data_IF_702658153831
#
_entry.id   IF_702658153831
#
_cell.length_a   1.000
_cell.length_b   1.000
_cell.length_c   1.000
_cell.angle_alpha   90.00
_cell.angle_beta   90.00
_cell.angle_gamma   90.00
#
_symmetry.space_group_name_H-M   'P 1'
#
loop_
_entity.id
_entity.type
_entity.pdbx_description
1 polymer ?
#
# COMPACT_ATOMS: atom_id res chain seq x y z
N UNK A 1 -15.78 -0.37 -7.76
CA UNK A 1 -17.03 0.92 -7.48
C UNK A 1 -17.72 0.20 -6.51
N UNK A 2 -18.51 1.38 -5.68
CA UNK A 2 -19.27 1.30 -4.94
C UNK A 2 -20.83 0.36 -5.43
N UNK A 3 -21.56 -0.01 -5.33
CA UNK A 3 -23.08 0.02 -5.85
C UNK A 3 -24.00 1.33 -5.69
N UNK A 4 -23.36 2.46 -4.83
CA UNK A 4 -24.72 3.14 -4.60
C UNK A 4 -23.53 4.67 -5.62
N UNK A 5 -22.71 4.22 -5.99
CA UNK A 5 -21.94 5.09 -7.00
C UNK A 5 -22.23 5.36 -8.01
N UNK A 6 -23.73 5.98 -8.57
CA UNK A 6 -24.02 5.58 -9.87
C UNK A 6 -23.08 6.46 -10.66
N UNK A 7 -22.71 7.50 -10.04
CA UNK A 7 -21.83 8.46 -11.16
C UNK A 7 -20.43 7.46 -11.82
N UNK A 8 -20.03 6.74 -10.75
CA UNK A 8 -18.55 5.62 -11.07
C UNK A 8 -19.03 4.81 -11.51
N UNK A 9 -20.39 4.46 -11.68
CA UNK A 9 -20.57 3.28 -12.47
C UNK A 9 -20.88 3.66 -14.06
N UNK A 10 -21.94 4.75 -13.79
CA UNK A 10 -22.31 5.65 -15.31
C UNK A 10 -20.61 5.58 -16.15
N UNK A 11 -19.60 6.24 -15.53
CA UNK A 11 -18.79 6.61 -16.18
C UNK A 11 -17.71 5.42 -16.42
N UNK A 12 -17.91 4.16 -15.53
CA UNK A 12 -17.21 3.18 -15.31
C UNK A 12 -17.47 2.30 -17.00
N UNK A 13 -18.69 2.42 -17.05
CA UNK A 13 -19.22 1.40 -18.38
C UNK A 13 -19.48 2.23 -19.51
N UNK A 14 -19.81 3.53 -19.48
CA UNK A 14 -19.51 3.90 -20.73
C UNK A 14 -18.02 4.52 -21.20
N UNK A 15 -17.30 4.70 -20.75
CA UNK A 15 -16.13 5.71 -20.65
C UNK A 15 -14.65 4.83 -20.54
N UNK A 16 -14.78 4.21 -19.16
CA UNK A 16 -13.19 3.24 -18.47
C UNK A 16 -13.56 2.00 -19.29
N UNK A 17 -14.37 0.98 -19.33
CA UNK A 17 -14.93 -0.46 -20.13
C UNK A 17 -14.40 -0.18 -21.26
N UNK A 18 -15.12 0.74 -22.69
CA UNK A 18 -14.89 0.89 -23.45
C UNK A 18 -13.75 1.36 -24.24
N UNK A 19 -12.88 1.96 -23.62
CA UNK A 19 -11.75 2.19 -23.31
C UNK A 19 -10.27 1.14 -22.87
N UNK A 20 -10.58 0.14 -21.85
CA UNK A 20 -10.11 -0.52 -21.17
C UNK A 20 -9.88 -2.21 -22.85
N UNK A 21 -11.30 -2.11 -23.17
CA UNK A 21 -11.45 -2.96 -24.27
C UNK A 21 -10.75 -2.84 -25.47
N UNK A 22 -10.52 -1.53 -25.90
CA UNK A 22 -10.38 -1.26 -27.29
C UNK A 22 -8.80 -1.02 -26.76
N UNK A 23 -8.11 -0.99 -26.05
CA UNK A 23 -6.64 -1.37 -25.75
C UNK A 23 -5.89 -2.59 -25.30
N UNK A 24 -7.12 -3.53 -24.95
CA UNK A 24 -7.31 -5.17 -25.35
C UNK A 24 -6.01 -5.04 -23.87
N UNK A 25 -6.40 -4.55 -23.00
CA UNK A 25 -6.01 -4.45 -21.15
C UNK A 25 -6.59 -5.58 -20.77
N UNK A 26 -6.04 -6.72 -20.11
CA UNK A 26 -6.79 -7.69 -19.41
C UNK A 26 -7.17 -6.78 -17.98
N UNK A 27 -8.09 -7.43 -17.62
CA UNK A 27 -9.28 -6.67 -16.53
C UNK A 27 -10.49 -6.99 -15.83
N UNK A 28 -10.64 -6.99 -14.48
CA UNK A 28 -12.10 -7.36 -14.15
C UNK A 28 -12.41 -5.89 -13.19
N UNK A 29 -13.66 -5.97 -13.32
CA UNK A 29 -14.30 -4.92 -12.06
C UNK A 29 -15.12 -5.73 -11.33
N UNK A 30 -15.17 -4.97 -10.02
CA UNK A 30 -15.35 -5.76 -8.88
C UNK A 30 -16.65 -4.48 -8.11
N UNK A 31 -17.78 -4.65 -8.52
CA UNK A 31 -18.58 -4.08 -7.36
C UNK A 31 -19.03 -4.52 -6.12
N UNK A 32 -19.06 -3.65 -5.40
CA UNK A 32 -19.13 -3.99 -4.05
C UNK A 32 -20.11 -3.27 -3.32
N UNK A 33 -20.82 -3.68 -2.36
CA UNK A 33 -21.38 -2.78 -1.44
C UNK A 33 -20.77 -1.69 -0.49
N UNK A 34 -21.57 -0.62 0.13
CA UNK A 34 -21.11 0.33 0.44
C UNK A 34 -19.86 -0.35 1.92
N UNK A 35 -18.65 0.08 1.87
CA UNK A 35 -17.93 -0.84 3.38
C UNK A 35 -17.69 0.33 4.06
N UNK A 36 -17.89 1.86 3.59
CA UNK A 36 -17.44 3.17 4.65
C UNK A 36 -15.86 2.86 4.66
N UNK A 37 -15.26 4.08 5.15
CA UNK A 37 -13.97 4.38 5.38
C UNK A 37 -13.06 3.95 6.41
N UNK A 38 -13.62 3.27 7.27
CA UNK A 38 -13.24 2.42 8.47
C UNK A 38 -12.88 0.50 7.42
N UNK A 39 -13.70 0.61 6.78
CA UNK A 39 -13.11 -1.05 5.97
C UNK A 39 -12.39 -0.85 4.83
N UNK A 40 -11.79 0.25 4.73
CA UNK A 40 -11.18 0.06 3.47
C UNK A 40 -10.50 -0.71 3.06
N UNK A 41 -9.92 -1.84 3.87
CA UNK A 41 -8.82 -3.10 3.55
C UNK A 41 -10.35 -4.17 3.48
N UNK A 42 -11.74 -4.09 3.31
CA UNK A 42 -12.56 -5.28 2.97
C UNK A 42 -12.18 -5.03 0.85
N UNK A 43 -12.37 -3.48 0.80
CA UNK A 43 -12.21 -3.52 -1.08
C UNK A 43 -10.92 -4.02 -1.19
N UNK A 44 -9.45 -3.97 -0.95
CA UNK A 44 -7.76 -3.92 -1.45
C UNK A 44 -8.13 -6.01 -0.93
N UNK A 45 -8.65 -6.45 0.05
CA UNK A 45 -8.87 -8.20 0.25
C UNK A 45 -9.47 -8.29 -1.23
N UNK A 46 -11.22 -7.82 -1.56
CA UNK A 46 -11.27 -8.53 -2.20
C UNK A 46 -11.10 -8.00 -3.56
N UNK A 47 -10.40 -6.65 -4.21
CA UNK A 47 -9.86 -6.75 -5.25
C UNK A 47 -8.35 -7.87 -5.06
N UNK A 48 -7.67 -7.95 -4.46
CA UNK A 48 -6.59 -8.95 -3.93
C UNK A 48 -7.21 -10.68 -4.65
N UNK A 49 -8.44 -10.85 -4.15
CA UNK A 49 -8.73 -11.98 -4.40
C UNK A 49 -9.01 -12.57 -5.53
N UNK A 50 -9.42 -12.09 -6.09
CA UNK A 50 -9.93 -11.47 -7.79
C UNK A 50 -8.61 -10.97 -8.80
N UNK A 51 -7.64 -10.72 -8.06
CA UNK A 51 -6.24 -10.66 -9.42
C UNK A 51 -6.10 -12.00 -9.62
N UNK A 52 -4.92 -11.51 -10.09
CA UNK A 52 -4.21 -13.17 -10.95
C UNK A 52 -2.48 -12.37 -11.30
N UNK A 53 -2.52 -10.99 -11.17
CA UNK A 53 -0.90 -10.51 -11.22
C UNK A 53 0.13 -11.27 -10.17
N UNK A 54 1.24 -11.20 -10.62
CA UNK A 54 2.16 -11.62 -9.54
C UNK A 54 2.67 -10.47 -8.61
N UNK A 55 2.43 -9.73 -8.72
CA UNK A 55 2.32 -8.36 -8.24
C UNK A 55 0.92 -7.61 -7.79
N UNK A 56 1.10 -7.29 -6.85
CA UNK A 56 -0.38 -6.49 -6.44
C UNK A 56 0.22 -4.97 -5.96
N UNK A 57 -0.45 -4.31 -6.75
CA UNK A 57 -0.33 -2.91 -7.00
C UNK A 57 -1.21 -2.01 -6.66
N UNK A 58 -1.39 -1.60 -5.61
CA UNK A 58 -2.72 -0.24 -4.74
C UNK A 58 -2.29 0.54 -5.31
N UNK A 59 -2.98 1.43 -6.35
CA UNK A 59 -3.49 3.03 -6.99
C UNK A 59 -4.73 2.86 -6.62
N UNK A 60 -4.51 4.19 -6.39
CA UNK A 60 -5.79 4.86 -5.95
C UNK A 60 -5.89 6.45 -7.54
N UNK A 61 -7.00 6.40 -7.70
CA UNK A 61 -7.79 7.28 -8.71
C UNK A 61 -6.99 8.35 -8.75
N UNK A 62 -6.59 8.99 -7.99
CA UNK A 62 -6.40 10.31 -7.67
C UNK A 62 -4.90 10.39 -7.47
N UNK A 63 -4.20 9.58 -8.31
CA UNK A 63 -2.31 9.05 -8.16
C UNK A 63 -2.15 8.81 -9.69
N UNK A 64 -1.05 9.86 -10.49
CA UNK A 64 -0.38 10.10 -11.94
C UNK A 64 0.97 9.32 -11.91
N UNK A 65 1.05 7.93 -12.62
CA UNK A 65 2.58 7.75 -12.92
C UNK A 65 3.42 8.46 -13.68
N UNK A 66 4.31 8.66 -13.31
CA UNK A 66 5.28 9.45 -13.47
C UNK A 66 6.03 8.92 -14.71
N UNK A 67 6.90 7.88 -13.63
CA UNK A 67 7.98 7.00 -14.84
C UNK A 67 7.56 6.06 -15.93
N UNK A 68 8.17 6.29 -16.81
CA UNK A 68 7.51 5.42 -17.88
C UNK A 68 8.59 4.56 -18.00
N UNK A 69 7.64 3.44 -18.24
CA UNK A 69 7.73 1.88 -18.05
C UNK A 69 8.05 1.31 -17.02
N UNK A 70 7.46 1.80 -15.95
CA UNK A 70 7.16 1.56 -14.41
C UNK A 70 7.05 0.53 -14.12
N UNK A 71 6.45 -0.92 -14.73
CA UNK A 71 6.22 -1.86 -14.51
C UNK A 71 7.61 -2.43 -15.18
N UNK A 72 8.23 -2.54 -15.90
CA UNK A 72 9.56 -3.17 -16.11
C UNK A 72 10.47 -3.27 -14.74
N UNK A 73 10.54 -1.96 -14.19
CA UNK A 73 10.75 -1.83 -12.48
C UNK A 73 10.43 -3.17 -11.91
N UNK A 74 8.91 -3.15 -11.76
CA UNK A 74 8.65 -4.08 -10.87
C UNK A 74 8.97 -5.56 -11.21
N UNK A 75 9.09 -5.59 -12.56
CA UNK A 75 9.26 -7.43 -13.31
C UNK A 75 10.77 -7.77 -13.03
N UNK A 76 11.60 -6.62 -12.68
CA UNK A 76 12.67 -7.01 -12.64
C UNK A 76 13.12 -7.58 -11.15
N UNK A 77 12.03 -7.79 -10.20
CA UNK A 77 11.99 -7.91 -8.82
C UNK A 77 10.94 -8.97 -9.07
N UNK A 78 10.81 -9.58 -9.84
CA UNK A 78 10.50 -10.74 -10.02
C UNK A 78 10.86 -12.23 -9.52
N UNK A 79 10.36 -12.79 -8.38
CA UNK A 79 10.87 -13.92 -7.41
C UNK A 79 11.32 -13.35 -6.32
N UNK A 80 11.21 -12.18 -6.14
CA UNK A 80 11.86 -11.55 -4.54
C UNK A 80 10.48 -11.33 -3.87
N UNK A 81 10.99 -11.69 -2.38
CA UNK A 81 9.48 -11.31 -1.65
C UNK A 81 10.24 -10.13 -0.32
N UNK A 82 9.51 -8.98 -1.32
CA UNK A 82 9.59 -7.29 -0.89
C UNK A 82 7.85 -7.22 -1.00
N UNK A 83 7.68 -5.55 -0.04
CA UNK A 83 7.21 -4.77 -0.59
C UNK A 83 8.49 -3.94 -0.83
N UNK A 84 7.55 -3.24 -2.55
CA UNK A 84 8.17 -2.20 -3.37
C UNK A 84 7.13 -1.14 -2.84
N UNK A 85 8.29 0.02 -2.61
CA UNK A 85 7.54 1.37 -2.70
C UNK A 85 8.04 2.42 -3.69
N UNK A 86 6.78 3.17 -4.28
CA UNK A 86 7.07 3.98 -5.13
C UNK A 86 7.44 5.56 -4.62
N UNK A 87 8.22 6.46 -5.01
CA UNK A 87 8.51 7.57 -4.38
C UNK A 87 7.12 8.57 -4.96
N UNK A 88 6.62 9.30 -4.09
CA UNK A 88 5.60 10.05 -4.37
C UNK A 88 6.24 11.85 -3.62
N UNK A 89 5.41 13.10 -3.95
CA UNK A 89 5.89 14.18 -3.77
C UNK A 89 6.40 14.33 -2.10
N UNK A 90 5.48 13.27 -1.38
CA UNK A 90 5.41 13.50 -0.31
C UNK A 90 6.56 12.61 0.31
N UNK A 91 7.69 12.71 0.86
CA UNK A 91 8.59 11.30 1.23
C UNK A 91 7.37 10.85 2.88
N UNK A 92 6.82 10.12 2.37
CA UNK A 92 6.32 8.95 3.45
C UNK A 92 6.89 7.96 4.35
N UNK A 93 7.40 7.84 5.71
CA UNK A 93 7.84 6.94 6.00
C UNK A 93 7.73 5.78 5.71
N UNK A 94 6.37 5.52 5.45
CA UNK A 94 5.50 4.01 4.62
C UNK A 94 5.04 4.27 3.17
N UNK A 95 4.77 3.58 2.61
CA UNK A 95 4.65 3.16 1.19
C UNK A 95 3.15 3.56 1.04
N UNK A 96 2.96 4.71 0.27
CA UNK A 96 1.07 5.44 0.09
C UNK A 96 0.77 4.25 -0.87
N UNK A 97 1.22 3.91 -1.86
CA UNK A 97 1.22 2.87 -2.93
C UNK A 97 2.04 1.36 -2.82
N UNK A 98 1.56 0.38 -2.07
CA UNK A 98 2.12 -0.75 -1.58
C UNK A 98 2.29 -1.36 -3.05
N UNK A 99 3.19 -1.86 -3.40
CA UNK A 99 3.57 -3.07 -4.37
C UNK A 99 4.30 -4.33 -4.02
N UNK A 100 3.10 -5.70 -3.22
CA UNK A 100 3.11 -6.19 -2.98
C UNK A 100 3.37 -7.51 -3.59
N UNK A 101 4.41 -8.33 -3.61
CA UNK A 101 4.41 -10.01 -3.79
C UNK A 101 2.68 -10.66 -3.66
N UNK A 102 2.31 -11.57 -4.51
CA UNK A 102 1.43 -12.18 -4.41
C UNK A 102 1.25 -13.18 -3.20
N UNK A 103 2.38 -13.77 -3.23
CA UNK A 103 2.69 -14.69 -1.92
C UNK A 103 2.04 -14.15 -0.91
N UNK A 104 2.06 -12.92 -0.90
CA UNK A 104 1.70 -12.19 0.84
C UNK A 104 0.16 -12.21 0.77
N UNK A 105 -0.62 -12.20 -0.15
CA UNK A 105 -2.02 -12.02 -0.04
C UNK A 105 -2.18 -14.17 0.01
N UNK A 106 -1.45 -14.83 -0.31
CA UNK A 106 -1.74 -16.62 -0.29
C UNK A 106 -1.25 -17.08 0.70
N UNK A 107 -0.42 -16.42 2.15
CA UNK A 107 0.18 -16.36 2.89
C UNK A 107 -0.58 -16.04 3.69
N UNK A 108 -1.36 -14.80 3.91
CA UNK A 108 -2.44 -14.11 4.93
C UNK A 108 -3.64 -14.48 4.78
N UNK A 109 -3.81 -14.47 3.46
CA UNK A 109 -5.41 -14.78 2.81
C UNK A 109 -6.38 -13.21 2.80
N UNK A 110 -5.56 -12.31 3.30
CA UNK A 110 -6.03 -10.97 3.04
C UNK A 110 -4.57 -10.49 2.93
N UNK A 111 -4.36 -8.88 2.38
CA UNK A 111 -3.49 -7.61 2.54
C UNK A 111 -3.74 -6.98 3.71
N UNK A 112 -4.62 -6.55 4.26
CA UNK A 112 -4.51 -5.67 5.95
C UNK A 112 -5.76 -6.09 6.67
N UNK A 113 -5.61 -5.83 7.65
CA UNK A 113 -7.07 -5.83 8.84
C UNK A 113 -7.34 -4.98 9.19
N UNK A 114 -6.83 -3.03 8.57
CA UNK A 114 -7.13 -2.04 8.71
C UNK A 114 -7.28 -1.34 7.65
N UNK A 115 -8.08 -0.21 7.93
CA UNK A 115 -8.33 0.57 7.12
C UNK A 115 -7.08 1.75 6.48
N UNK A 116 -6.43 1.57 7.62
CA UNK A 116 -4.78 2.49 6.52
C UNK A 116 -4.02 1.30 6.32
N UNK A 117 -4.59 0.88 4.77
CA UNK A 117 -3.92 -0.40 4.48
C UNK A 117 -2.13 0.02 4.21
N UNK A 118 -1.58 0.92 3.61
CA UNK A 118 -0.67 1.70 3.17
C UNK A 118 0.14 1.24 4.66
N UNK A 119 -0.30 2.04 5.66
CA UNK A 119 0.60 2.09 7.03
C UNK A 119 0.45 0.53 7.64
N UNK A 120 -0.05 -0.20 7.39
CA UNK A 120 -0.30 -1.44 7.96
C UNK A 120 0.50 -2.57 7.27
N UNK A 121 0.85 -2.31 5.98
CA UNK A 121 1.26 -3.70 4.94
C UNK A 121 2.76 -3.14 5.42
N UNK A 122 2.92 -1.68 5.49
CA UNK A 122 4.50 -1.10 5.52
C UNK A 122 5.19 -1.46 6.63
N UNK A 123 4.51 -1.24 7.91
CA UNK A 123 4.88 -1.50 9.00
C UNK A 123 5.22 -3.34 9.27
N UNK A 124 4.29 -4.37 8.27
CA UNK A 124 4.72 -5.88 8.31
C UNK A 124 5.94 -5.38 7.43
N UNK A 125 6.01 -5.32 6.65
CA UNK A 125 7.40 -4.76 5.69
C UNK A 125 9.03 -4.95 6.63
N UNK A 126 8.24 -3.61 7.51
CA UNK A 126 9.89 -2.93 8.43
C UNK A 126 9.70 -4.40 9.42
N UNK A 127 9.06 -4.68 9.98
CA UNK A 127 9.04 -6.09 10.89
C UNK A 127 10.08 -7.48 10.54
N UNK A 128 9.88 -7.43 9.16
CA UNK A 128 10.30 -8.60 8.46
C UNK A 128 11.62 -7.99 7.59
N UNK A 129 11.98 -7.05 7.12
CA UNK A 129 13.20 -6.43 6.65
C UNK A 129 13.16 -6.29 5.25
N UNK A 130 11.90 -6.55 4.69
CA UNK A 130 11.76 -6.56 3.78
C UNK A 130 10.58 -5.18 2.37
N UNK A 131 11.10 -3.86 3.28
CA UNK A 131 10.39 -2.87 2.48
C UNK A 131 11.92 -2.31 1.88
N UNK A 132 11.41 -1.88 0.40
CA UNK A 132 12.24 -1.90 -0.43
C UNK A 132 11.56 -0.27 -1.00
N UNK A 133 12.45 0.66 -1.10
CA UNK A 133 12.05 1.76 -2.12
C UNK A 133 12.53 1.30 -3.66
N UNK A 134 11.70 1.91 -4.82
CA UNK A 134 12.23 1.25 -6.10
C UNK A 134 12.20 2.88 -6.63
N UNK A 135 12.89 2.97 -7.95
CA UNK A 135 13.09 4.19 -8.82
C UNK A 135 11.76 4.37 -9.59
N UNK A 136 10.96 4.21 -9.01
CA UNK A 136 9.16 4.89 -9.53
C UNK A 136 8.57 6.03 -9.19
N UNK A 137 8.23 6.87 -9.69
CA UNK A 137 7.89 8.37 -9.40
C UNK A 137 6.02 8.28 -9.72
N UNK A 138 5.89 8.55 -8.67
CA UNK A 138 4.41 9.20 -8.95
C UNK A 138 3.73 10.36 -8.30
N UNK A 139 2.85 11.14 -8.89
CA UNK A 139 1.86 12.41 -8.42
C UNK A 139 0.76 11.99 -7.48
N UNK A 140 0.97 12.28 -6.17
CA UNK A 140 -0.50 11.76 -5.48
C UNK A 140 -1.16 12.91 -5.43
N UNK A 141 -2.26 13.24 -6.70
CA UNK A 141 -3.22 14.43 -6.07
C UNK A 141 -4.08 14.40 -5.10
N UNK A 142 -4.03 14.28 -4.06
CA UNK A 142 -4.60 14.48 -2.99
C UNK A 142 -5.77 16.16 -2.75
N UNK A 143 -6.21 15.85 -1.93
CA UNK A 143 -7.22 17.42 -1.64
C UNK A 143 -6.42 18.28 -0.87
N UNK A 144 -5.55 17.72 -0.06
CA UNK A 144 -4.20 19.47 0.80
C UNK A 144 -3.86 19.67 -0.26
N UNK A 145 -3.39 19.15 -1.95
CA UNK A 145 -2.45 19.34 -2.59
C UNK A 145 -3.24 20.77 -3.66
N UNK A 146 -4.55 19.80 -4.35
CA UNK A 146 -5.19 19.82 -5.46
C UNK A 146 -6.25 21.17 -4.97
N UNK A 147 -6.53 21.06 -3.84
CA UNK A 147 -8.08 22.25 -2.88
C UNK A 147 -9.51 21.60 -2.78
N UNK A 148 -9.37 20.25 -4.09
CA UNK A 148 -10.43 19.90 -4.31
C UNK A 148 -11.04 18.79 -2.97
N UNK A 149 -12.00 19.37 -2.00
CA UNK A 149 -12.14 18.35 -0.83
C UNK A 149 -13.73 18.23 -0.69
N UNK A 150 -14.35 18.21 -2.39
CA UNK A 150 -15.62 17.51 -1.68
C UNK A 150 -16.29 16.38 -1.94
N UNK A 151 -15.35 15.71 -1.89
CA UNK A 151 -15.01 13.75 -1.96
C UNK A 151 -15.82 13.57 -0.76
N UNK A 152 -16.46 12.54 -0.91
CA UNK A 152 -17.41 11.78 0.35
C UNK A 152 -16.59 10.94 0.96
N UNK A 153 -15.26 10.39 0.88
CA UNK A 153 -14.35 9.57 1.26
C UNK A 153 -13.61 11.20 2.17
N UNK A 154 -13.09 11.89 2.17
CA UNK A 154 -12.56 12.71 2.90
C UNK A 154 -13.45 13.53 3.58
N UNK A 155 -14.63 13.07 3.35
CA UNK A 155 -15.65 14.26 4.75
C UNK A 155 -16.10 13.23 6.11
N UNK A 156 -16.39 11.86 4.85
CA UNK A 156 -15.85 10.53 6.17
C UNK A 156 -14.80 10.06 6.80
N UNK A 157 -13.63 10.63 6.38
CA UNK A 157 -11.96 10.37 6.88
C UNK A 157 -12.12 11.52 8.15
N UNK A 158 -12.36 12.91 7.58
CA UNK A 158 -12.73 14.25 8.66
C UNK A 158 -13.41 13.91 10.12
N UNK A 159 -14.79 13.19 9.74
CA UNK A 159 -15.61 12.65 10.82
C UNK A 159 -14.94 12.05 11.54
N UNK A 160 -14.03 10.79 11.00
CA UNK A 160 -13.55 9.82 11.84
C UNK A 160 -12.42 11.11 12.77
N UNK A 161 -11.29 11.32 12.13
CA UNK A 161 -10.29 11.96 12.46
C UNK A 161 -10.72 12.36 13.82
N UNK A 162 -11.70 13.17 13.79
CA UNK A 162 -12.26 13.74 14.64
C UNK A 162 -13.09 13.35 16.03
N UNK A 163 -13.43 11.90 15.90
CA UNK A 163 -13.29 10.93 16.60
C UNK A 163 -13.05 9.67 16.86
N UNK A 164 -11.56 10.06 17.70
CA UNK A 164 -10.77 8.94 17.82
C UNK A 164 -11.07 7.22 17.89
N UNK A 165 -12.37 6.91 18.91
CA UNK A 165 -13.10 6.02 19.16
C UNK A 165 -13.43 5.53 17.93
N UNK A 166 -13.60 5.97 16.70
CA UNK A 166 -13.88 5.58 15.22
C UNK A 166 -12.71 4.96 14.62
N UNK A 167 -11.68 5.67 14.43
CA UNK A 167 -10.64 5.49 13.57
C UNK A 167 -9.66 4.19 14.44
N UNK A 168 -10.21 3.06 14.29
CA UNK A 168 -8.81 2.30 14.44
C UNK A 168 -7.51 2.64 14.69
N UNK A 169 -7.18 2.91 15.96
CA UNK A 169 -5.59 2.95 16.23
C UNK A 169 -4.89 1.82 15.89
N UNK A 170 -3.99 1.92 14.83
CA UNK A 170 -2.81 0.83 14.49
C UNK A 170 -1.84 0.39 15.74
N UNK A 171 -1.85 1.54 16.69
CA UNK A 171 -1.28 1.15 18.19
C UNK A 171 -2.19 0.70 19.18
N UNK A 172 -3.33 0.30 18.43
CA UNK A 172 -4.22 -0.58 19.84
C UNK A 172 -3.98 -1.82 19.67
N UNK A 173 -3.93 -2.28 21.09
CA UNK A 173 -3.43 -3.79 21.20
C UNK A 173 -3.80 -4.63 20.55
N UNK A 174 -4.85 -4.75 20.20
CA UNK A 174 -5.64 -6.19 19.40
C UNK A 174 -5.23 -5.77 18.15
N UNK A 175 -4.87 -4.19 17.22
CA UNK A 175 -4.27 -4.01 16.13
C UNK A 175 -2.68 -4.19 16.17
N UNK A 176 -1.74 -4.23 17.25
CA UNK A 176 -0.02 -4.49 17.42
C UNK A 176 -0.71 -5.61 16.98
N UNK A 177 -1.67 -7.12 18.02
CA UNK A 177 -1.32 -8.56 18.19
C UNK A 177 -2.00 -9.11 16.80
N UNK A 178 -2.45 -9.02 16.04
CA UNK A 178 -2.97 -9.10 14.80
C UNK A 178 -1.87 -8.81 13.38
N UNK A 179 -1.36 -7.75 13.47
CA UNK A 179 0.08 -6.88 12.85
C UNK A 179 1.64 -8.35 13.52
N UNK A 180 1.51 -8.48 14.51
CA UNK A 180 2.06 -9.75 15.09
C UNK A 180 2.23 -10.92 14.31
N UNK A 181 1.10 -11.29 14.61
CA UNK A 181 0.43 -12.53 14.32
C UNK A 181 0.38 -12.41 12.51
N UNK A 182 0.36 -11.75 12.24
CA UNK A 182 0.59 -11.30 10.30
C UNK A 182 2.16 -11.66 9.96
N UNK A 183 2.98 -10.96 10.57
CA UNK A 183 4.42 -11.09 10.98
C UNK A 183 4.81 -12.13 10.80
N UNK A 184 4.48 -12.99 11.58
CA UNK A 184 4.98 -14.37 12.39
C UNK A 184 4.81 -15.36 11.45
N UNK A 185 3.60 -15.15 10.86
CA UNK A 185 2.94 -16.10 9.61
C UNK A 185 3.99 -15.98 8.67
N UNK A 186 4.30 -14.56 7.76
CA UNK A 186 4.81 -14.53 6.72
C UNK A 186 6.68 -14.54 7.11
N UNK A 187 6.67 -14.22 8.52
CA UNK A 187 8.08 -15.15 8.78
C UNK A 187 8.58 -16.39 8.42
N UNK A 188 7.50 -17.17 9.39
CA UNK A 188 7.60 -18.40 9.19
C UNK A 188 7.71 -19.30 7.61
N UNK A 189 7.18 -18.71 6.75
CA UNK A 189 6.83 -18.59 5.51
C UNK A 189 8.48 -18.48 4.70
N UNK A 190 9.07 -17.29 5.32
CA UNK A 190 10.48 -16.90 4.76
C UNK A 190 11.60 -17.95 4.92
N UNK A 191 11.29 -18.23 6.56
CA UNK A 191 12.03 -19.38 7.23
C UNK A 191 12.13 -20.88 6.35
N UNK A 192 11.09 -20.70 6.00
CA UNK A 192 11.09 -22.31 4.96
C UNK A 192 11.43 -22.31 3.34
N UNK A 193 11.51 -21.00 3.14
CA UNK A 193 12.03 -20.46 1.91
C UNK A 193 13.54 -19.96 1.95
N UNK A 194 14.45 -20.06 2.96
CA UNK A 194 15.44 -19.94 3.71
C UNK A 194 15.87 -18.71 3.54
N UNK A 195 14.74 -17.53 3.50
CA UNK A 195 15.37 -15.92 3.78
C UNK A 195 16.21 -15.44 5.00
N UNK A 196 16.60 -14.33 4.74
CA UNK A 196 17.63 -13.48 6.10
C UNK A 196 16.39 -13.28 7.06
N UNK A 197 15.75 -13.80 8.68
CA UNK A 197 15.06 -13.44 9.04
C UNK A 197 15.89 -12.59 10.24
N UNK A 198 17.26 -12.42 10.28
CA UNK A 198 17.92 -11.98 11.66
C UNK A 198 17.19 -10.62 12.24
N UNK A 199 16.60 -9.87 10.97
CA UNK A 199 16.05 -8.13 11.77
C UNK A 199 15.02 -9.15 12.25
N UNK A 200 14.17 -9.50 11.96
CA UNK A 200 12.50 -10.04 12.48
C UNK A 200 12.81 -10.75 13.80
N UNK A 201 13.80 -11.80 14.32
CA UNK A 201 14.25 -11.88 15.83
C UNK A 201 14.56 -10.47 16.63
N UNK A 202 15.35 -9.50 15.91
CA UNK A 202 15.28 -8.70 16.38
C UNK A 202 14.56 -7.81 17.26
N UNK A 203 13.88 -7.48 16.04
CA UNK A 203 12.28 -6.83 16.25
C UNK A 203 11.18 -7.40 16.96
N UNK A 204 11.21 -8.93 17.05
CA UNK A 204 10.30 -9.39 17.68
C UNK A 204 10.15 -9.55 19.53
N UNK A 205 11.59 -9.53 19.74
CA UNK A 205 12.23 -9.39 21.14
C UNK A 205 12.22 -8.66 21.52
N UNK A 206 11.84 -6.98 21.03
CA UNK A 206 11.09 -5.97 21.51
C UNK A 206 12.58 -5.62 21.61
N UNK A 207 13.47 -5.40 20.87
CA UNK A 207 14.64 -4.78 20.76
C UNK A 207 14.78 -3.81 19.53
N UNK A 208 13.43 -3.77 18.90
CA UNK A 208 13.44 -2.39 18.04
C UNK A 208 11.95 -1.89 17.61
N UNK A 209 11.76 -0.74 17.92
CA UNK A 209 10.45 -0.29 17.64
C UNK A 209 10.31 -0.42 16.00
N UNK A 210 9.28 -1.13 15.23
CA UNK A 210 9.17 -1.01 13.94
C UNK A 210 9.53 0.57 13.49
N UNK A 211 8.66 1.44 14.02
CA UNK A 211 8.34 2.76 14.05
C UNK A 211 10.10 3.51 13.95
N UNK A 212 10.55 3.45 14.43
CA UNK A 212 11.99 3.81 14.80
C UNK A 212 13.33 3.30 13.46
N UNK A 213 13.22 1.85 12.64
CA UNK A 213 13.38 1.61 11.61
C UNK A 213 12.80 2.54 10.55
N UNK A 214 11.69 2.71 10.25
CA UNK A 214 10.81 3.50 9.61
C UNK A 214 11.35 5.11 9.19
N UNK A 215 11.51 5.61 10.80
CA UNK A 215 12.46 7.07 10.79
C UNK A 215 13.28 7.43 10.36
N UNK A 216 14.35 5.96 10.56
CA UNK A 216 15.77 6.12 10.45
C UNK A 216 16.20 6.03 9.12
N UNK A 217 15.22 4.93 8.06
CA UNK A 217 15.80 4.86 7.10
C UNK A 217 14.78 6.44 5.71
N UNK A 218 13.95 7.23 6.39
CA UNK A 218 13.44 8.06 5.95
C UNK A 218 14.45 9.41 5.95
N UNK A 219 15.14 9.49 7.26
CA UNK A 219 16.58 10.16 7.27
C UNK A 219 17.52 9.96 6.55
N UNK A 220 17.69 8.33 6.56
CA UNK A 220 18.82 8.35 5.40
C UNK A 220 18.52 8.14 3.40
N UNK A 221 16.99 8.31 3.46
CA UNK A 221 16.67 8.41 2.17
C UNK A 221 16.83 9.64 1.93
N UNK A 222 16.41 10.97 2.95
CA UNK A 222 16.14 12.49 2.62
C UNK A 222 18.05 12.74 2.12
N UNK A 223 18.75 12.55 2.93
CA UNK A 223 20.61 12.32 3.12
C UNK A 223 20.86 12.04 1.65
N UNK A 224 20.45 11.32 0.73
CA UNK A 224 20.66 10.34 -0.50
C UNK A 224 19.99 11.30 -2.24
N UNK A 225 19.20 11.82 -1.22
CA UNK A 225 17.99 12.86 -2.20
C UNK A 225 18.58 14.07 -2.06
N UNK A 226 19.01 14.48 -1.18
CA UNK A 226 19.67 15.58 -1.10
C UNK A 226 21.14 15.95 -1.87
N UNK A 227 21.88 14.62 -1.43
CA UNK A 227 23.17 14.33 -2.20
C UNK A 227 23.35 14.34 -3.71
N UNK A 228 22.28 13.80 -4.48
CA UNK A 228 21.64 13.86 -6.05
C UNK A 228 21.42 15.00 -6.14
N UNK A 229 20.95 15.92 -5.33
CA UNK A 229 20.42 17.17 -6.44
C UNK A 229 21.43 18.38 -6.29
N UNK A 230 22.68 17.61 -5.53
CA UNK A 230 24.08 18.68 -6.20
C UNK A 230 24.93 18.16 -6.59
N UNK A 231 24.62 17.16 -7.30
CA UNK A 231 25.29 16.62 -8.48
C UNK A 231 25.20 16.76 -9.82
N UNK A 232 23.56 17.93 -10.08
CA UNK A 232 22.82 17.58 -11.74
C UNK A 232 23.18 19.41 -11.65
N UNK A 233 24.33 20.68 -10.90
CA UNK A 233 24.21 21.77 -11.55
C UNK A 233 25.69 21.79 -12.73
#
# INVERSE_FOLDING_TARGET
>A
VDNDDVVGMENMLNNVCPWIEQHKINHKIVVFEPQGYNNLHTYVNGLAEHSQGSWLFFWNDDAVMKTSAWDSRIRERTGEFKLLSVYTHNDHPYSIFPILPRQWFEILGHISQHSSNDAYVSQLAYYLDIFERIDVHCDHNRYDITGINNDATYQQRRIMEGNPSQVGDLNHPDMVKLRTDDAAKLATWMQDQGLDLTFFVEAWEGRQDPWVKMRANDTNNQVDATSRRVNTA
#
